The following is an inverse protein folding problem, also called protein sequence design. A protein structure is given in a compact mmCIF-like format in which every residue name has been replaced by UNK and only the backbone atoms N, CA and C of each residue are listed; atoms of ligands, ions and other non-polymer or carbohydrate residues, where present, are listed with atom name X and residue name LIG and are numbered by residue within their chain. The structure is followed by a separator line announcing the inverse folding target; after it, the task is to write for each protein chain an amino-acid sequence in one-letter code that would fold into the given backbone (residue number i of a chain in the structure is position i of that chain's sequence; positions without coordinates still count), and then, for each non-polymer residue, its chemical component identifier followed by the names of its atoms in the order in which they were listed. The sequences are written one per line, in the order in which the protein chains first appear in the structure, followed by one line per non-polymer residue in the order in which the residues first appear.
data_IF_608111809741
#
_entry.id   IF_608111809741
#
_cell.length_a   1.000
_cell.length_b   1.000
_cell.length_c   1.000
_cell.angle_alpha   90.00
_cell.angle_beta   90.00
_cell.angle_gamma   90.00
#
_symmetry.space_group_name_H-M   'P 1'
#
loop_
_entity.id
_entity.type
_entity.pdbx_description
1 polymer ?
#
# COMPACT_ATOMS: atom_id res chain seq x y z
N UNK A 1 46.15 -6.88 39.15
CA UNK A 1 44.77 -7.06 39.86
C UNK A 1 43.93 -5.98 39.61
N UNK A 2 43.15 -6.39 38.25
CA UNK A 2 42.59 -5.21 38.20
C UNK A 2 41.18 -5.76 39.53
N UNK A 3 40.86 -5.07 39.93
CA UNK A 3 39.94 -5.61 40.86
C UNK A 3 38.74 -5.94 40.55
N UNK A 4 37.90 -6.95 41.48
CA UNK A 4 36.83 -7.43 41.03
C UNK A 4 35.39 -6.38 41.66
N UNK A 5 35.90 -4.98 42.09
CA UNK A 5 35.16 -3.71 41.86
C UNK A 5 34.80 -2.84 40.60
N UNK A 6 36.26 -3.36 39.61
CA UNK A 6 36.05 -2.79 38.19
C UNK A 6 35.28 -3.56 37.39
N UNK A 7 34.83 -5.13 37.78
CA UNK A 7 34.45 -5.66 36.89
C UNK A 7 32.80 -5.29 36.99
N UNK A 8 31.96 -5.27 38.72
CA UNK A 8 30.98 -5.52 38.59
C UNK A 8 30.45 -3.74 38.56
N UNK A 9 31.25 -2.90 38.32
CA UNK A 9 31.15 -1.55 37.44
C UNK A 9 30.90 -1.46 36.21
N UNK A 10 31.76 -2.11 35.69
CA UNK A 10 31.63 -2.63 34.28
C UNK A 10 30.30 -3.25 34.27
N UNK A 11 29.78 -4.15 34.52
CA UNK A 11 28.70 -5.24 34.35
C UNK A 11 27.40 -4.20 34.76
N UNK A 12 27.19 -3.09 35.72
CA UNK A 12 25.85 -2.30 36.27
C UNK A 12 25.88 -1.43 34.81
N UNK A 13 26.87 -0.80 34.63
CA UNK A 13 26.57 -0.12 33.68
C UNK A 13 26.52 -0.55 32.25
N UNK A 14 26.74 -1.32 32.00
CA UNK A 14 26.05 -2.30 30.77
C UNK A 14 24.53 -2.86 31.09
N UNK A 15 24.19 -3.24 31.88
CA UNK A 15 22.84 -3.31 32.10
C UNK A 15 22.30 -2.50 32.65
N UNK A 16 22.68 -1.27 33.00
CA UNK A 16 21.95 0.09 32.44
C UNK A 16 21.89 0.57 31.20
N UNK A 17 23.30 0.31 30.41
CA UNK A 17 23.37 0.62 29.14
C UNK A 17 22.11 -0.17 28.31
N UNK A 18 21.66 -1.26 28.19
CA UNK A 18 20.84 -2.58 28.28
C UNK A 18 19.41 -1.69 28.09
N UNK A 19 19.17 -1.32 29.47
CA UNK A 19 17.74 -1.02 30.40
C UNK A 19 17.28 0.09 29.63
N UNK A 20 18.18 1.31 29.48
CA UNK A 20 18.05 2.77 28.38
C UNK A 20 17.39 2.19 27.63
N UNK A 21 18.83 1.61 26.70
CA UNK A 21 17.83 1.28 25.19
C UNK A 21 16.90 0.40 24.85
N UNK A 22 16.60 -0.14 25.80
CA UNK A 22 15.12 -0.91 25.91
C UNK A 22 14.14 0.11 26.29
N UNK A 23 14.18 1.04 26.92
CA UNK A 23 13.40 2.17 27.24
C UNK A 23 13.26 3.18 25.99
N UNK A 24 14.53 3.73 25.52
CA UNK A 24 14.21 4.30 24.35
C UNK A 24 15.66 4.36 23.06
N UNK A 25 14.59 3.17 22.40
CA UNK A 25 15.73 2.97 21.51
C UNK A 25 15.63 2.99 20.24
N UNK A 26 14.77 4.67 19.75
CA UNK A 26 15.45 5.38 18.73
C UNK A 26 16.57 6.65 19.28
N UNK A 27 16.85 6.77 20.67
CA UNK A 27 17.99 7.36 20.72
C UNK A 27 19.60 7.37 19.83
N UNK A 28 19.42 6.09 19.54
CA UNK A 28 21.03 6.13 18.55
C UNK A 28 20.70 5.67 17.20
N UNK A 29 19.55 6.26 16.62
CA UNK A 29 19.12 6.06 15.16
C UNK A 29 19.81 7.54 14.59
N UNK A 30 20.88 7.11 13.33
CA UNK A 30 21.07 8.85 13.08
C UNK A 30 19.89 9.30 12.11
N UNK A 31 19.67 10.60 12.47
CA UNK A 31 19.25 11.60 11.47
C UNK A 31 19.79 11.96 10.18
N UNK A 32 19.28 11.29 8.90
CA UNK A 32 19.92 11.07 7.58
C UNK A 32 18.85 11.52 6.73
N UNK A 33 19.02 12.75 5.65
CA UNK A 33 18.20 13.05 4.86
C UNK A 33 18.32 11.80 3.68
N UNK A 34 17.62 11.20 3.02
CA UNK A 34 17.73 10.53 1.89
C UNK A 34 16.39 10.30 0.71
N UNK A 35 16.81 10.53 -0.06
CA UNK A 35 15.47 10.10 -1.29
C UNK A 35 14.60 8.79 -1.45
N UNK A 36 13.88 8.26 -2.29
CA UNK A 36 13.28 7.29 -2.13
C UNK A 36 13.53 5.95 -1.77
N UNK A 37 13.28 5.08 -0.86
CA UNK A 37 13.18 4.14 -0.25
C UNK A 37 12.40 2.73 -0.10
N UNK A 38 12.37 1.53 0.05
CA UNK A 38 10.99 0.58 0.38
C UNK A 38 11.98 -0.12 1.67
N UNK A 39 10.88 -0.46 3.00
CA UNK A 39 11.13 -1.00 4.07
C UNK A 39 10.46 -1.26 4.64
N UNK A 40 10.32 -2.42 5.47
CA UNK A 40 8.94 -3.01 6.33
C UNK A 40 7.55 -3.14 5.20
N UNK A 41 7.85 -2.89 4.23
CA UNK A 41 6.07 -3.03 3.85
C UNK A 41 6.04 -1.61 3.11
N UNK A 42 6.73 -0.28 3.44
CA UNK A 42 6.45 0.79 2.99
C UNK A 42 7.47 1.73 2.08
N UNK A 43 6.73 2.29 1.33
CA UNK A 43 7.32 3.22 0.19
C UNK A 43 7.44 4.46 1.01
N UNK A 44 8.90 4.68 1.41
CA UNK A 44 9.27 6.55 1.53
C UNK A 44 9.70 7.17 -0.12
N UNK A 45 9.41 8.28 0.15
CA UNK A 45 9.49 9.43 -1.04
C UNK A 45 10.48 9.91 -0.21
N UNK A 46 10.82 10.60 1.08
CA UNK A 46 11.52 11.27 1.94
C UNK A 46 12.47 10.16 3.14
N UNK A 47 12.83 10.18 3.39
CA UNK A 47 13.95 9.51 4.57
C UNK A 47 14.04 10.09 5.31
N UNK A 48 14.23 11.15 6.87
CA UNK A 48 14.68 11.31 7.92
C UNK A 48 15.95 10.56 8.47
N UNK A 49 15.83 9.54 8.61
CA UNK A 49 16.47 8.40 9.49
C UNK A 49 17.39 7.38 8.44
N UNK A 50 18.37 7.21 9.17
CA UNK A 50 19.21 6.18 8.06
C UNK A 50 18.55 4.51 8.39
N UNK A 51 17.41 4.53 7.64
CA UNK A 51 16.81 3.11 7.79
C UNK A 51 17.65 1.39 7.57
N UNK A 52 18.58 1.69 7.11
CA UNK A 52 19.41 0.55 7.64
C UNK A 52 20.05 0.08 9.32
N UNK A 53 19.83 1.77 10.12
CA UNK A 53 20.06 1.52 11.70
C UNK A 53 19.31 1.35 12.26
N UNK A 54 17.72 1.66 11.53
CA UNK A 54 16.34 0.65 11.97
C UNK A 54 16.27 -0.80 11.95
N UNK A 55 16.31 -1.05 10.60
CA UNK A 55 16.90 -2.84 9.92
C UNK A 55 17.77 -3.25 11.28
N UNK A 56 19.05 -2.86 11.56
CA UNK A 56 19.80 -2.82 12.82
C UNK A 56 19.50 -2.97 13.89
N UNK A 57 18.26 -2.20 13.80
CA UNK A 57 17.33 -2.40 15.62
C UNK A 57 16.55 -3.53 15.60
N UNK A 58 16.32 -3.85 14.71
CA UNK A 58 15.48 -5.27 14.53
C UNK A 58 16.23 -6.68 15.45
N UNK A 59 17.51 -6.62 15.40
CA UNK A 59 18.40 -7.15 15.87
C UNK A 59 17.61 -7.63 17.32
N UNK A 60 17.75 -6.03 18.07
CA UNK A 60 17.74 -6.11 19.51
C UNK A 60 15.97 -5.81 20.24
N UNK A 61 15.38 -5.61 19.34
CA UNK A 61 14.51 -5.02 19.36
C UNK A 61 13.07 -5.53 18.22
N UNK A 62 12.13 -6.68 18.60
CA UNK A 62 10.95 -6.72 17.48
C UNK A 62 10.28 -6.15 16.59
N UNK A 63 10.90 -5.97 15.35
CA UNK A 63 9.74 -5.37 14.66
C UNK A 63 7.99 -6.01 14.51
N UNK A 64 6.79 -5.80 15.34
CA UNK A 64 5.40 -5.89 15.04
C UNK A 64 4.89 -5.19 14.08
N UNK A 65 4.42 -6.13 13.13
CA UNK A 65 3.19 -5.01 12.42
C UNK A 65 2.23 -4.53 12.82
N UNK A 66 1.51 -3.44 12.58
CA UNK A 66 0.23 -2.67 13.13
C UNK A 66 -1.37 -3.99 13.48
N UNK A 67 -1.49 -4.98 12.27
CA UNK A 67 -2.11 -5.59 12.33
C UNK A 67 -2.17 -6.71 13.14
N UNK A 68 -0.73 -7.13 13.39
CA UNK A 68 -0.21 -8.15 14.99
C UNK A 68 -0.08 -7.26 16.29
N UNK A 69 -0.51 -6.18 16.54
CA UNK A 69 -0.69 -5.91 17.74
C UNK A 69 -1.72 -6.66 18.74
N UNK A 70 -1.20 -6.63 20.27
CA UNK A 70 -2.46 -7.33 20.83
C UNK A 70 -1.66 -6.61 22.17
N UNK A 71 -2.75 -6.74 22.80
CA UNK A 71 -2.03 -6.90 24.57
C UNK A 71 -1.82 -7.23 25.74
N UNK A 72 -0.75 -8.60 24.72
CA UNK A 72 -0.42 -9.40 25.05
C UNK A 72 1.35 -8.96 24.80
N UNK A 73 1.49 -7.95 24.11
CA UNK A 73 2.86 -7.69 23.58
C UNK A 73 3.39 -6.26 25.09
N UNK A 74 2.11 -6.05 26.11
CA UNK A 74 2.51 -4.68 26.64
C UNK A 74 3.71 -5.33 27.52
N UNK A 75 4.02 -6.44 28.10
CA UNK A 75 5.25 -7.03 28.91
C UNK A 75 6.65 -6.89 27.83
N UNK A 76 6.49 -6.67 26.43
CA UNK A 76 7.64 -7.58 25.66
C UNK A 76 8.28 -5.93 24.87
N UNK A 77 9.37 -5.70 24.32
CA UNK A 77 10.14 -4.61 23.92
C UNK A 77 9.66 -5.03 22.38
N UNK A 78 9.29 -4.17 21.72
CA UNK A 78 9.12 -3.99 20.38
C UNK A 78 8.93 -2.69 19.45
N UNK A 79 8.63 -2.35 18.86
CA UNK A 79 8.54 -1.58 17.99
C UNK A 79 7.60 -1.70 16.68
N UNK A 80 6.51 -1.00 16.47
CA UNK A 80 5.70 -1.08 15.13
C UNK A 80 6.12 -0.02 14.14
N UNK A 81 5.43 0.26 12.91
CA UNK A 81 5.63 1.57 12.06
C UNK A 81 4.20 1.83 11.66
N UNK A 82 3.64 2.60 11.30
CA UNK A 82 2.42 3.15 10.83
C UNK A 82 2.59 4.11 9.75
N UNK A 83 1.87 5.03 9.22
CA UNK A 83 1.46 6.32 8.44
C UNK A 83 0.62 6.80 8.85
N UNK A 84 0.71 8.23 8.99
CA UNK A 84 0.24 8.82 9.73
C UNK A 84 -1.25 9.77 8.77
N UNK A 85 -2.57 9.25 9.06
CA UNK A 85 -3.50 9.87 8.31
C UNK A 85 -4.54 10.91 8.39
N UNK A 86 -4.38 10.70 10.08
CA UNK A 86 -4.83 12.53 10.37
C UNK A 86 -4.47 12.95 12.17
N UNK A 87 -3.88 13.80 12.54
CA UNK A 87 -3.64 14.31 12.76
C UNK A 87 -4.70 15.37 14.36
N UNK A 88 -5.23 15.24 15.33
CA UNK A 88 -5.93 15.77 16.08
C UNK A 88 -5.12 16.57 17.37
N UNK A 89 -5.28 17.91 17.28
CA UNK A 89 -4.34 18.69 18.57
C UNK A 89 -5.27 19.00 19.56
N UNK A 90 -5.22 18.64 20.63
CA UNK A 90 -6.11 19.28 21.46
C UNK A 90 -5.27 20.18 22.12
N UNK A 91 -5.41 21.80 22.05
CA UNK A 91 -5.12 22.63 22.81
C UNK A 91 -5.38 22.74 24.30
N UNK A 92 -4.38 23.53 25.47
CA UNK A 92 -4.54 23.42 26.61
C UNK A 92 -5.80 24.37 26.46
N UNK A 93 -6.99 24.19 27.33
CA UNK A 93 -7.81 25.50 27.78
C UNK A 93 -6.74 26.08 28.84
N UNK A 94 -6.94 27.18 28.90
CA UNK A 94 -6.02 28.27 29.33
C UNK A 94 -6.86 28.58 30.85
N UNK A 95 -8.09 28.11 31.30
CA UNK A 95 -9.03 28.04 32.13
C UNK A 95 -8.64 26.51 33.08
N UNK A 96 -8.16 25.78 32.61
CA UNK A 96 -8.20 24.56 33.45
C UNK A 96 -6.71 24.38 33.39
N UNK A 97 -6.61 24.23 35.10
CA UNK A 97 -4.76 23.83 34.97
C UNK A 97 -4.75 21.95 35.41
N UNK A 98 -6.10 21.25 34.74
CA UNK A 98 -5.65 20.04 34.87
C UNK A 98 -6.27 19.34 33.33
N UNK A 99 -6.08 20.32 32.56
CA UNK A 99 -6.06 19.70 30.94
C UNK A 99 -4.67 19.73 30.40
N UNK A 100 -3.70 18.23 30.42
CA UNK A 100 -2.74 18.10 30.02
C UNK A 100 -3.05 18.23 28.19
N UNK A 101 -2.43 18.95 27.54
CA UNK A 101 -1.96 18.80 25.61
C UNK A 101 -2.12 17.42 25.64
N UNK A 102 -2.74 16.87 24.29
CA UNK A 102 -3.01 15.70 24.30
C UNK A 102 -3.50 15.70 22.77
N UNK A 103 -2.19 14.78 22.21
CA UNK A 103 -2.35 14.52 20.64
C UNK A 103 -2.57 13.61 20.39
N UNK A 104 -3.53 13.41 19.50
CA UNK A 104 -4.05 12.25 18.74
C UNK A 104 -3.72 11.74 17.49
N UNK A 105 -3.30 10.51 17.31
CA UNK A 105 -3.25 10.55 16.11
C UNK A 105 -3.36 9.23 15.26
N UNK A 106 -4.11 9.50 14.06
CA UNK A 106 -4.94 8.12 13.12
C UNK A 106 -3.58 7.99 12.20
N UNK A 107 -3.45 6.25 12.39
CA UNK A 107 -2.56 5.69 11.65
C UNK A 107 -2.66 4.42 11.19
N UNK A 108 -2.47 4.12 9.96
CA UNK A 108 -2.95 2.80 9.22
C UNK A 108 -1.36 2.07 8.68
N UNK A 109 -1.61 0.82 8.65
CA UNK A 109 -0.16 0.45 8.09
C UNK A 109 -0.58 0.44 6.38
N UNK A 110 -1.47 1.35 6.25
CA UNK A 110 -1.59 0.85 4.48
C UNK A 110 -2.13 -0.24 3.53
N UNK A 111 -2.51 -1.43 4.18
CA UNK A 111 -2.97 -2.67 4.12
C UNK A 111 -4.38 -2.60 5.35
N UNK A 112 -5.25 -2.21 5.38
CA UNK A 112 -6.38 -2.16 6.03
C UNK A 112 -7.04 -1.97 7.63
N UNK A 113 -5.59 -1.93 7.95
CA UNK A 113 -5.69 -1.83 9.81
C UNK A 113 -5.23 -0.58 9.92
N UNK A 114 -6.17 0.12 11.24
CA UNK A 114 -6.01 1.55 11.29
C UNK A 114 -5.85 1.56 12.82
N UNK A 115 -5.02 2.09 13.63
CA UNK A 115 -5.17 2.67 15.04
C UNK A 115 -5.76 3.95 15.50
N UNK A 116 -5.69 4.23 16.69
CA UNK A 116 -5.85 5.40 16.80
C UNK A 116 -4.67 5.75 18.32
N UNK A 117 -3.50 6.56 18.25
CA UNK A 117 -3.00 6.24 19.18
C UNK A 117 -2.98 7.58 20.01
N UNK A 118 -2.97 7.94 20.99
CA UNK A 118 -2.94 8.58 22.15
C UNK A 118 -1.58 9.08 22.65
N UNK A 119 -1.29 10.09 22.24
CA UNK A 119 0.04 10.83 22.75
C UNK A 119 0.11 11.76 24.03
N UNK A 120 0.61 11.54 24.76
CA UNK A 120 0.31 12.67 26.27
C UNK A 120 1.37 13.36 26.16
N UNK A 121 2.60 13.17 25.10
CA UNK A 121 3.63 14.21 24.58
C UNK A 121 3.84 14.02 23.31
N UNK A 122 3.66 14.80 22.41
CA UNK A 122 3.75 13.74 20.57
C UNK A 122 5.10 15.15 20.16
N UNK A 123 5.78 14.86 19.50
CA UNK A 123 6.83 15.69 18.63
C UNK A 123 5.73 16.40 17.41
N UNK A 124 5.80 17.86 17.59
CA UNK A 124 5.07 18.66 17.10
C UNK A 124 5.22 18.99 15.30
N UNK A 125 6.55 18.43 15.07
CA UNK A 125 7.10 18.18 13.41
C UNK A 125 6.55 17.34 13.27
N UNK A 126 5.57 16.01 13.52
CA UNK A 126 4.49 15.21 12.49
C UNK A 126 3.64 16.21 11.82
N UNK A 127 2.99 15.55 10.82
CA UNK A 127 2.76 15.89 9.59
C UNK A 127 1.75 14.85 8.88
N UNK A 128 0.62 14.90 8.64
CA UNK A 128 -0.17 13.86 7.36
C UNK A 128 0.49 13.40 6.94
N UNK A 129 0.43 11.39 6.56
CA UNK A 129 1.32 10.74 5.64
C UNK A 129 2.39 10.96 6.25
N UNK A 130 2.95 11.03 7.28
CA UNK A 130 4.52 10.79 7.89
C UNK A 130 4.30 9.22 8.17
N UNK A 131 5.27 8.66 7.78
CA UNK A 131 5.69 7.34 8.43
C UNK A 131 6.60 7.49 9.96
N UNK A 132 6.00 7.14 10.89
CA UNK A 132 6.61 6.51 12.26
C UNK A 132 7.08 5.76 12.56
N UNK A 133 7.80 5.22 13.81
CA UNK A 133 8.13 4.52 13.95
C UNK A 133 7.90 4.51 15.62
N UNK A 134 6.86 3.46 16.50
CA UNK A 134 6.87 3.46 17.81
C UNK A 134 7.28 2.68 18.40
N UNK A 135 7.75 2.77 19.35
CA UNK A 135 8.58 2.23 20.56
C UNK A 135 8.02 1.50 21.85
N UNK A 136 7.29 0.57 22.02
CA UNK A 136 7.14 0.18 23.22
C UNK A 136 5.46 0.58 23.72
N UNK A 137 4.08 0.74 22.76
CA UNK A 137 3.17 1.69 23.28
C UNK A 137 2.57 1.07 24.12
N UNK A 138 1.78 1.56 25.00
CA UNK A 138 0.65 0.24 25.88
C UNK A 138 -0.22 0.55 25.14
N UNK A 139 -0.42 -0.85 24.71
CA UNK A 139 -1.66 -1.62 23.88
C UNK A 139 -2.60 -1.61 24.77
N UNK A 140 -3.91 -1.50 24.26
CA UNK A 140 -5.27 -1.19 24.87
C UNK A 140 -6.53 -1.76 23.66
N UNK A 141 -7.48 -1.10 23.27
CA UNK A 141 -7.97 -0.38 21.89
C UNK A 141 -7.43 0.63 21.48
N UNK A 142 -7.16 1.27 21.92
CA UNK A 142 -5.79 2.15 21.58
C UNK A 142 -4.40 2.00 22.00
N UNK A 143 -3.58 2.68 21.02
CA UNK A 143 -1.85 2.62 21.02
C UNK A 143 -1.62 4.06 22.40
N UNK A 144 -0.90 3.96 23.38
CA UNK A 144 -0.78 4.73 24.14
C UNK A 144 0.32 5.05 24.20
N UNK A 145 1.16 5.94 24.24
CA UNK A 145 2.48 6.48 24.15
C UNK A 145 2.69 7.86 24.91
N UNK A 146 3.89 7.82 25.71
CA UNK A 146 3.73 9.06 26.70
C UNK A 146 4.83 9.75 26.54
N UNK A 147 5.72 9.82 26.38
CA UNK A 147 6.95 10.47 25.70
C UNK A 147 7.30 10.20 24.30
N UNK A 148 7.33 12.04 23.45
CA UNK A 148 8.00 12.04 22.37
C UNK A 148 9.09 10.85 22.44
N UNK A 149 9.94 10.45 22.97
CA UNK A 149 11.04 9.71 22.69
C UNK A 149 10.52 8.48 21.99
N UNK A 150 9.60 7.79 22.43
CA UNK A 150 8.40 6.55 22.28
C UNK A 150 8.10 6.86 20.65
N UNK A 151 8.58 7.94 19.91
CA UNK A 151 7.85 8.39 18.38
C UNK A 151 8.95 9.04 17.59
N UNK A 152 9.74 8.07 16.42
CA UNK A 152 10.39 8.14 15.58
C UNK A 152 9.96 8.75 14.24
N UNK A 153 10.27 9.72 13.78
CA UNK A 153 9.57 10.27 12.34
C UNK A 153 10.59 9.59 11.49
N UNK A 154 10.23 8.63 10.58
CA UNK A 154 11.29 7.42 9.91
C UNK A 154 11.67 8.31 8.51
N UNK A 155 10.27 8.54 7.94
CA UNK A 155 10.22 9.79 6.25
C UNK A 155 8.87 10.04 6.20
N UNK A 156 8.23 9.76 5.29
CA UNK A 156 6.89 10.82 4.60
C UNK A 156 6.80 10.36 3.07
N UNK A 157 5.64 9.72 2.78
CA UNK A 157 4.56 8.90 1.85
C UNK A 157 3.97 10.53 0.63
N UNK A 158 4.22 10.72 0.10
CA UNK A 158 3.50 11.50 -1.08
C UNK A 158 2.28 10.69 -2.16
N UNK A 159 2.50 9.67 -2.10
CA UNK A 159 1.74 8.46 -3.05
C UNK A 159 0.55 8.04 -2.32
N UNK A 160 0.20 8.23 -0.60
CA UNK A 160 -0.74 7.96 -0.31
C UNK A 160 -2.09 8.46 -0.66
N UNK A 161 -3.02 7.94 -1.14
CA UNK A 161 -4.07 8.02 -1.37
C UNK A 161 -5.13 7.12 -1.37
N UNK A 162 -6.50 7.74 -0.96
CA UNK A 162 -7.79 6.41 -0.86
C UNK A 162 -7.70 5.93 -2.07
N UNK A 163 -8.18 4.43 -1.93
CA UNK A 163 -8.55 3.30 -2.31
C UNK A 163 -9.82 3.57 -3.81
N UNK A 164 -8.86 3.77 -4.98
CA UNK A 164 -10.35 4.15 -5.92
C UNK A 164 -11.83 3.46 -5.79
N UNK A 165 -12.16 2.12 -5.49
CA UNK A 165 -12.69 1.94 -5.42
C UNK A 165 -14.22 2.11 -4.67
N UNK A 166 -15.48 2.32 -5.21
CA UNK A 166 -16.83 2.67 -4.19
C UNK A 166 -16.82 1.18 -3.79
N UNK A 167 -17.35 1.02 -2.79
CA UNK A 167 -18.41 0.19 -1.43
C UNK A 167 -19.60 0.08 -1.14
N UNK A 168 -20.74 -0.26 -1.83
CA UNK A 168 -22.12 0.25 -2.14
C UNK A 168 -22.46 -0.56 -1.04
N UNK A 169 -21.73 -1.92 -0.40
CA UNK A 169 -22.41 -2.80 0.86
C UNK A 169 -21.69 -2.13 1.76
N UNK A 170 -21.14 -1.22 2.17
CA UNK A 170 -20.14 -1.03 3.56
C UNK A 170 -20.46 0.47 3.69
N UNK A 171 -20.53 1.30 2.90
CA UNK A 171 -20.80 2.86 2.76
C UNK A 171 -21.66 3.36 2.20
N UNK A 172 -22.74 2.97 1.43
CA UNK A 172 -23.76 2.86 0.47
C UNK A 172 -23.05 3.90 -0.56
N UNK A 173 -24.19 3.46 -1.72
CA UNK A 173 -23.82 3.90 -3.17
C UNK A 173 -23.13 4.56 -4.00
N UNK A 174 -22.89 5.41 -3.41
CA UNK A 174 -22.01 6.58 -4.02
C UNK A 174 -20.54 7.06 -3.10
N UNK A 175 -20.86 6.81 -1.89
CA UNK A 175 -19.04 6.78 -1.28
C UNK A 175 -17.88 5.59 -1.67
N UNK A 176 -17.18 6.19 -1.99
CA UNK A 176 -15.52 5.38 -2.18
C UNK A 176 -14.93 5.00 -0.89
N UNK A 177 -14.30 4.19 -1.15
CA UNK A 177 -13.57 2.88 -0.16
C UNK A 177 -12.90 3.90 0.99
N UNK A 178 -12.47 4.16 2.00
CA UNK A 178 -12.40 4.89 2.78
C UNK A 178 -10.99 4.63 3.26
N UNK A 179 -10.41 3.47 2.84
CA UNK A 179 -8.89 2.96 2.73
C UNK A 179 -8.07 3.85 2.18
N UNK A 180 -6.55 3.88 3.00
CA UNK A 180 -5.39 4.59 2.12
C UNK A 180 -4.58 3.58 1.90
N UNK A 181 -4.30 3.41 0.88
CA UNK A 181 -3.68 3.06 -0.18
C UNK A 181 -2.33 3.40 -0.48
N UNK A 182 -0.95 3.09 -0.97
CA UNK A 182 0.53 3.66 -1.46
C UNK A 182 -0.06 2.88 -3.23
N UNK A 183 -0.14 4.38 -3.78
CA UNK A 183 -0.64 4.03 -5.17
C UNK A 183 0.11 3.35 -5.96
N UNK A 184 1.25 2.77 -5.74
CA UNK A 184 2.44 2.78 -6.25
C UNK A 184 2.45 1.25 -6.25
N UNK A 185 1.90 0.44 -5.08
CA UNK A 185 1.10 -0.63 -5.09
C UNK A 185 0.27 -1.14 -5.43
N UNK A 186 -0.31 -0.24 -5.93
CA UNK A 186 -2.03 -0.86 -7.04
C UNK A 186 -2.71 0.68 -6.40
N UNK A 187 -3.53 0.84 -7.28
CA UNK A 187 -4.94 1.66 -7.05
C UNK A 187 -6.35 1.27 -6.20
N UNK A 188 -6.04 -0.02 -5.45
CA UNK A 188 -6.82 -0.66 -5.21
C UNK A 188 -6.58 -1.20 -3.34
N UNK A 189 -7.51 -1.15 -2.28
CA UNK A 189 -6.80 -1.71 -1.13
C UNK A 189 -6.75 -2.96 -1.00
N UNK A 190 -6.39 -3.87 -0.03
CA UNK A 190 -6.19 -5.36 -0.29
C UNK A 190 -7.46 -6.48 -0.48
N UNK A 191 -8.46 -5.29 0.03
CA UNK A 191 -9.87 -6.26 0.48
C UNK A 191 -10.34 -6.01 -1.46
N UNK A 192 -10.09 -4.88 -1.71
CA UNK A 192 -10.95 -4.88 -3.14
C UNK A 192 -10.18 -5.45 -4.38
N UNK A 193 -8.74 -4.98 -4.45
CA UNK A 193 -7.59 -6.12 -4.85
C UNK A 193 -7.95 -7.43 -5.06
N UNK A 194 -8.62 -8.08 -3.64
CA UNK A 194 -8.59 -9.56 -3.53
C UNK A 194 -10.34 -9.97 -4.22
N UNK A 195 -11.27 -8.88 -3.98
CA UNK A 195 -12.53 -9.13 -4.64
C UNK A 195 -12.41 -9.13 -6.37
N UNK A 196 -11.68 -7.72 -6.90
CA UNK A 196 -11.64 -7.94 -8.39
C UNK A 196 -10.67 -9.25 -9.06
N UNK A 197 -9.70 -10.07 -7.93
CA UNK A 197 -9.08 -10.82 -8.76
C UNK A 197 -9.93 -12.55 -8.43
N UNK A 198 -11.05 -12.26 -7.73
CA UNK A 198 -11.91 -13.40 -7.50
C UNK A 198 -13.02 -13.12 -8.54
N UNK A 199 -13.40 -11.89 -8.93
CA UNK A 199 -14.04 -11.85 -10.17
C UNK A 199 -13.36 -12.37 -11.05
N UNK A 200 -12.13 -11.59 -11.83
CA UNK A 200 -11.62 -11.94 -12.72
C UNK A 200 -11.08 -13.21 -12.75
N UNK A 201 -11.41 -13.93 -11.60
CA UNK A 201 -11.10 -15.88 -11.25
C UNK A 201 -12.05 -16.68 -11.86
N UNK A 202 -13.42 -16.12 -11.33
CA UNK A 202 -14.18 -16.55 -11.49
C UNK A 202 -14.61 -17.19 -13.41
N UNK A 203 -14.09 -16.32 -14.23
CA UNK A 203 -14.20 -16.45 -15.92
C UNK A 203 -12.69 -17.25 -16.12
N UNK A 204 -11.59 -17.51 -15.44
CA UNK A 204 -10.41 -18.29 -15.66
C UNK A 204 -10.83 -19.86 -16.14
N UNK A 205 -11.72 -20.67 -15.21
CA UNK A 205 -12.38 -22.25 -15.81
C UNK A 205 -12.76 -22.28 -17.02
N UNK A 206 -13.31 -21.50 -17.78
CA UNK A 206 -14.05 -21.08 -18.64
C UNK A 206 -12.75 -21.17 -19.48
N UNK A 207 -11.68 -20.48 -19.42
CA UNK A 207 -10.29 -19.89 -20.36
C UNK A 207 -10.22 -21.21 -20.32
N UNK A 208 -9.52 -21.71 -19.13
CA UNK A 208 -8.94 -23.18 -18.91
C UNK A 208 -10.01 -24.38 -20.19
N UNK A 209 -10.97 -24.54 -19.80
CA UNK A 209 -11.70 -25.20 -20.56
C UNK A 209 -11.42 -25.30 -22.32
N UNK A 210 -11.57 -24.01 -22.67
CA UNK A 210 -10.86 -23.33 -23.85
C UNK A 210 -10.09 -23.92 -24.26
N UNK A 211 -9.11 -23.84 -23.33
CA UNK A 211 -7.55 -24.15 -23.55
C UNK A 211 -7.45 -26.09 -23.60
N UNK A 212 -7.93 -26.64 -22.68
CA UNK A 212 -7.75 -27.88 -22.73
C UNK A 212 -8.70 -28.61 -23.86
N UNK A 213 -9.57 -27.98 -24.82
CA UNK A 213 -10.48 -28.25 -25.65
C UNK A 213 -9.51 -28.34 -27.27
N UNK A 214 -8.29 -27.71 -26.65
CA UNK A 214 -7.24 -27.20 -28.12
C UNK A 214 -6.36 -28.60 -27.55
N UNK A 215 -6.18 -29.90 -27.23
CA UNK A 215 -5.40 -30.64 -26.67
C UNK A 215 -6.23 -31.85 -27.32
N UNK A 216 -5.82 -32.53 -28.01
CA UNK A 216 -6.60 -33.35 -28.61
C UNK A 216 -7.34 -33.74 -29.82
N UNK A 217 -7.53 -33.24 -31.32
CA UNK A 217 -6.56 -34.34 -31.49
C UNK A 217 -5.55 -34.33 -32.45
N UNK A 218 -4.47 -34.81 -32.28
CA UNK A 218 -3.42 -34.92 -33.44
C UNK A 218 -3.22 -36.21 -33.31
N UNK A 219 -3.85 -36.81 -34.65
CA UNK A 219 -3.64 -38.37 -34.95
C UNK A 219 -2.12 -38.78 -35.52
N UNK A 220 -2.10 -39.50 -34.48
CA UNK A 220 -0.36 -40.40 -33.99
C UNK A 220 0.03 -40.71 -35.30
N UNK A 221 1.10 -39.65 -36.25
CA UNK A 221 2.42 -39.53 -37.26
C UNK A 221 2.57 -38.41 -37.88
N UNK A 222 3.63 -37.76 -37.09
CA UNK A 222 4.42 -36.80 -37.96
C UNK A 222 5.18 -35.52 -36.47
N UNK A 223 6.25 -35.62 -37.51
CA UNK A 223 7.78 -35.47 -36.13
C UNK A 223 7.30 -33.48 -36.51
N UNK A 224 7.66 -32.79 -35.87
CA UNK A 224 7.96 -31.14 -35.49
C UNK A 224 8.74 -30.84 -36.94
N UNK A 225 7.91 -30.15 -37.79
CA UNK A 225 8.86 -28.32 -38.19
C UNK A 225 7.35 -27.66 -38.88
N UNK A 226 8.58 -26.27 -38.74
CA UNK A 226 7.84 -24.97 -38.51
C UNK A 226 7.38 -24.68 -40.02
N UNK A 227 6.58 -23.07 -39.73
CA UNK A 227 5.53 -23.48 -40.65
C UNK A 227 5.03 -22.33 -42.24
N UNK A 228 4.60 -23.32 -42.73
CA UNK A 228 4.18 -23.01 -44.21
C UNK A 228 2.39 -22.61 -43.98
N UNK A 229 2.54 -21.41 -44.96
CA UNK A 229 1.19 -21.06 -45.10
C UNK A 229 0.44 -21.80 -45.85
N UNK A 230 -0.80 -22.30 -45.21
CA UNK A 230 -1.77 -23.28 -45.07
C UNK A 230 -2.94 -22.74 -44.88
N UNK A 231 -4.05 -22.39 -45.67
CA UNK A 231 -5.23 -21.49 -45.57
C UNK A 231 -5.96 -23.35 -45.27
N UNK A 232 -5.96 -23.89 -44.75
CA UNK A 232 -7.00 -24.48 -43.85
C UNK A 232 -8.19 -24.68 -43.30
N UNK A 233 -9.60 -24.77 -44.17
CA UNK A 233 -10.52 -25.05 -43.63
C UNK A 233 -10.85 -25.91 -42.83
N UNK A 234 -10.56 -25.48 -41.50
CA UNK A 234 -10.64 -26.59 -40.35
C UNK A 234 -11.76 -25.88 -39.45
N UNK A 235 -13.14 -25.89 -39.77
CA UNK A 235 -14.10 -25.93 -38.57
C UNK A 235 -14.22 -26.56 -37.70
N UNK A 236 -13.32 -26.10 -36.11
CA UNK A 236 -13.23 -26.76 -35.21
C UNK A 236 -15.05 -26.22 -34.52
N UNK A 237 -15.38 -27.18 -33.60
CA UNK A 237 -16.35 -27.83 -33.15
C UNK A 237 -17.13 -26.01 -33.12
N UNK A 238 -18.27 -25.57 -33.28
CA UNK A 238 -19.09 -24.31 -33.43
C UNK A 238 -19.29 -24.21 -32.18
N UNK A 239 -18.17 -23.74 -30.61
CA UNK A 239 -19.38 -22.86 -29.88
C UNK A 239 -20.04 -21.98 -30.39
N UNK A 240 -21.03 -21.58 -30.31
CA UNK A 240 -22.29 -20.47 -30.19
C UNK A 240 -22.12 -20.17 -28.80
N UNK A 241 -21.08 -19.05 -28.75
CA UNK A 241 -21.25 -17.98 -27.52
C UNK A 241 -22.39 -17.24 -28.20
N UNK A 242 -23.01 -16.88 -26.99
CA UNK A 242 -23.65 -15.95 -27.12
C UNK A 242 -23.87 -14.54 -28.49
N UNK A 243 -24.51 -14.17 -29.17
CA UNK A 243 -23.71 -13.39 -30.33
C UNK A 243 -23.41 -12.09 -29.06
N UNK A 244 -23.91 -11.73 -28.17
CA UNK A 244 -23.47 -10.44 -27.31
C UNK A 244 -22.23 -11.10 -26.34
N UNK A 245 -21.68 -11.74 -26.34
CA UNK A 245 -20.88 -12.35 -25.03
C UNK A 245 -19.59 -11.60 -25.13
N UNK A 246 -18.91 -11.46 -26.48
CA UNK A 246 -17.61 -10.29 -26.53
C UNK A 246 -18.42 -8.71 -26.22
N UNK A 247 -18.73 -8.62 -26.69
CA UNK A 247 -19.70 -7.66 -26.29
C UNK A 247 -20.17 -6.94 -24.84
N UNK A 248 -20.61 -8.13 -24.02
CA UNK A 248 -20.44 -7.94 -22.59
C UNK A 248 -19.10 -8.24 -21.69
N UNK A 249 -18.25 -8.95 -22.04
CA UNK A 249 -17.23 -8.77 -21.60
C UNK A 249 -16.37 -7.23 -21.73
N UNK A 250 -16.46 -6.51 -22.70
CA UNK A 250 -15.85 -5.80 -23.47
C UNK A 250 -16.68 -4.38 -22.39
N UNK A 251 -17.93 -4.47 -22.18
CA UNK A 251 -18.53 -3.96 -21.02
C UNK A 251 -18.54 -3.69 -20.32
N UNK A 252 -17.90 -5.08 -19.44
CA UNK A 252 -17.64 -5.26 -18.04
C UNK A 252 -16.27 -4.90 -17.64
N UNK A 253 -15.50 -5.10 -18.58
CA UNK A 253 -14.04 -4.90 -18.32
C UNK A 253 -13.27 -3.51 -19.42
N UNK A 254 -13.53 -2.35 -19.01
CA UNK A 254 -13.50 -1.08 -20.27
C UNK A 254 -12.47 -0.72 -19.90
N UNK A 255 -11.39 -1.19 -19.25
CA UNK A 255 -10.28 -0.54 -18.85
C UNK A 255 -9.26 -1.59 -19.55
N UNK A 256 -9.59 -2.47 -19.44
CA UNK A 256 -8.82 -4.13 -19.51
C UNK A 256 -7.86 -3.95 -21.07
N UNK A 257 -6.52 -4.65 -21.46
CA UNK A 257 -5.84 -4.67 -22.33
C UNK A 257 -6.35 -5.24 -23.52
N UNK A 258 -7.35 -6.07 -23.65
CA UNK A 258 -8.44 -6.35 -24.42
C UNK A 258 -9.71 -5.28 -24.97
N UNK A 259 -10.12 -4.52 -24.41
CA UNK A 259 -10.84 -3.34 -24.52
C UNK A 259 -9.87 -2.09 -25.24
N UNK A 260 -9.29 -2.05 -24.76
CA UNK A 260 -7.73 -0.92 -25.46
C UNK A 260 -7.82 -1.64 -27.26
N UNK A 261 -7.17 -2.93 -26.65
CA UNK A 261 -6.85 -3.21 -28.35
C UNK A 261 -7.93 -3.27 -29.15
N UNK A 262 -9.07 -3.58 -28.80
CA UNK A 262 -10.58 -3.38 -29.43
C UNK A 262 -10.80 -2.16 -29.84
N UNK A 263 -10.79 -1.42 -29.03
CA UNK A 263 -10.86 0.12 -29.16
C UNK A 263 -9.86 0.89 -30.39
N UNK A 264 -8.73 -0.09 -30.58
CA UNK A 264 -7.55 0.77 -31.94
C UNK A 264 -7.99 -0.54 -33.02
N UNK A 265 -8.32 -1.74 -32.88
CA UNK A 265 -8.85 -2.60 -33.79
C UNK A 265 -10.44 -1.68 -34.80
N UNK A 266 -10.96 -1.32 -33.82
CA UNK A 266 -12.32 -1.26 -34.01
C UNK A 266 -12.24 0.16 -34.23
N UNK A 267 -11.46 0.97 -34.33
CA UNK A 267 -11.52 2.13 -33.77
C UNK A 267 -12.85 2.86 -35.68
N UNK A 268 -13.77 3.17 -35.26
CA UNK A 268 -14.64 3.80 -35.99
C UNK A 268 -13.42 5.06 -36.93
N UNK A 269 -13.10 4.92 -38.05
CA UNK A 269 -12.52 5.91 -38.90
C UNK A 269 -12.79 7.17 -38.17
N UNK A 270 -11.47 8.26 -37.41
CA UNK A 270 -11.84 9.18 -37.39
C UNK A 270 -11.60 9.38 -38.76
N UNK A 271 -12.60 10.50 -39.42
CA UNK A 271 -11.95 11.02 -40.79
C UNK A 271 -10.98 12.30 -39.97
N UNK A 272 -9.95 12.00 -40.28
CA UNK A 272 -9.15 13.03 -40.06
C UNK A 272 -9.24 13.82 -40.97
N UNK A 273 -10.01 15.12 -40.97
CA UNK A 273 -10.53 15.99 -41.64
C UNK A 273 -8.73 17.43 -41.20
N UNK A 274 -7.46 16.96 -41.98
CA UNK A 274 -6.97 18.01 -41.46
C UNK A 274 -7.52 19.09 -42.45
N UNK A 275 -7.84 20.60 -41.65
CA UNK A 275 -8.07 21.70 -41.88
C UNK A 275 -9.60 21.83 -41.72
N UNK A 276 -9.62 22.11 -40.32
CA UNK A 276 -10.53 22.57 -39.37
C UNK A 276 -10.22 23.99 -39.18
N UNK A 277 -10.72 24.54 -40.16
CA UNK A 277 -10.61 26.26 -40.28
C UNK A 277 -10.93 26.78 -42.09
N UNK A 278 -12.41 27.06 -42.15
CA UNK A 278 -12.77 28.31 -43.00
C UNK A 278 -14.10 27.69 -44.14
N UNK A 279 -15.01 28.25 -43.48
CA UNK A 279 -16.31 27.78 -43.83
C UNK A 279 -16.78 28.39 -45.30
N UNK A 280 -17.61 28.31 -46.27
CA UNK A 280 -18.08 28.63 -47.25
C UNK A 280 -18.58 29.98 -47.22
N UNK A 281 -18.12 31.02 -47.29
CA UNK A 281 -17.98 32.68 -47.22
C UNK A 281 -17.41 33.32 -46.94
N UNK A 282 -15.86 32.69 -46.48
CA UNK A 282 -14.82 33.67 -46.09
C UNK A 282 -13.94 33.88 -47.27
N UNK A 283 -13.88 35.60 -47.21
CA UNK A 283 -13.46 36.06 -48.25
C UNK A 283 -11.90 36.32 -47.80
N UNK A 284 -10.85 35.32 -48.26
CA UNK A 284 -9.26 35.65 -48.23
C UNK A 284 -9.00 37.06 -49.21
N UNK A 285 -8.76 38.11 -48.04
CA UNK A 285 -7.74 39.34 -48.41
C UNK A 285 -6.41 38.93 -48.43
N UNK A 286 -5.89 38.91 -49.89
CA UNK A 286 -4.41 38.71 -49.84
C UNK A 286 -3.74 40.21 -49.75
#
# INVERSE_FOLDING_TARGET
MTSFLQSISQDQDELRAIREFKQNPFKKIPNQNCGFKYMFHFNFDKTYVKLESLKKLQKHIKYIPLKDLSPRLNSRTFFTIGCIYEISRREQNHNSLLDNPMTILQVCDLHNTKFTIRCDDAPTTLRQFDMIAIANPDISVTLRVKSKEQILRIGHNEKVQHCSQFDPKKYGKDEKCGQYIDIRNGPHCDYHAHNLAMQSGAQRPMLKLAQTQMKFDTPANSPMSSPLHGIGFMHGPSLQLPDNYIQKYLEEHKSGRAAKINKILNSEKPKHQIGAGLTKGDLIIL
#
